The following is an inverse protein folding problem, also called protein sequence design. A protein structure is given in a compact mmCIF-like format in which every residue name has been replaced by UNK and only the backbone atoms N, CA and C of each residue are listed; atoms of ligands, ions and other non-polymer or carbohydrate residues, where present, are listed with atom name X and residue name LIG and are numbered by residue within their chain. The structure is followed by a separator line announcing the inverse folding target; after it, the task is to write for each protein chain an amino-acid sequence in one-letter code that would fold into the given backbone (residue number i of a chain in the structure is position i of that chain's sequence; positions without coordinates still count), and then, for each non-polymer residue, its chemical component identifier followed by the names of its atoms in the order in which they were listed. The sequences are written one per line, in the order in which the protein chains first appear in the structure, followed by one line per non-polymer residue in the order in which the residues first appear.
data_IF_053602852315
#
_entry.id   IF_053602852315
#
_cell.length_a   1.000
_cell.length_b   1.000
_cell.length_c   1.000
_cell.angle_alpha   90.00
_cell.angle_beta   90.00
_cell.angle_gamma   90.00
#
_symmetry.space_group_name_H-M   'P 1'
#
loop_
_entity.id
_entity.type
_entity.pdbx_description
1 polymer ?
#
# COMPACT_ATOMS: atom_id res chain seq x y z
N UNK A 1 -6.41 -21.74 15.35
CA UNK A 1 -7.82 -20.51 14.88
C UNK A 1 -7.83 -21.52 13.75
N UNK A 2 -8.75 -21.75 13.04
CA UNK A 2 -9.37 -21.82 11.82
C UNK A 2 -9.30 -20.04 11.40
N UNK A 3 -9.10 -19.87 9.85
CA UNK A 3 -9.56 -18.61 9.42
C UNK A 3 -10.80 -18.39 9.41
N UNK A 4 -11.70 -17.34 9.92
CA UNK A 4 -12.92 -16.87 9.91
C UNK A 4 -13.62 -17.26 8.17
N UNK A 5 -14.97 -17.77 8.38
CA UNK A 5 -15.69 -18.65 7.48
C UNK A 5 -15.43 -17.85 6.15
N UNK A 6 -15.92 -16.41 6.29
CA UNK A 6 -15.88 -15.72 4.93
C UNK A 6 -15.05 -15.56 4.16
N UNK A 7 -13.53 -16.23 4.23
CA UNK A 7 -12.42 -16.50 3.15
C UNK A 7 -12.68 -17.61 2.78
N UNK A 8 -13.44 -18.54 3.14
CA UNK A 8 -14.12 -19.85 2.50
C UNK A 8 -15.15 -19.50 1.93
N UNK A 9 -15.65 -18.70 1.42
CA UNK A 9 -16.66 -18.63 0.07
C UNK A 9 -16.01 -18.22 -1.10
N UNK A 10 -16.76 -18.95 -1.86
CA UNK A 10 -16.31 -18.96 -3.56
C UNK A 10 -16.64 -17.23 -4.10
N UNK A 11 -17.82 -16.66 -3.73
CA UNK A 11 -18.02 -15.64 -3.80
C UNK A 11 -17.40 -14.20 -3.78
N UNK A 12 -16.42 -14.43 -2.58
CA UNK A 12 -15.28 -13.49 -2.34
C UNK A 12 -14.14 -13.99 -2.74
N UNK A 13 -13.88 -13.54 -4.15
CA UNK A 13 -12.78 -14.14 -4.61
C UNK A 13 -11.83 -12.19 -4.88
N UNK A 14 -10.82 -12.14 -5.17
CA UNK A 14 -10.20 -10.28 -5.96
C UNK A 14 -10.76 -10.13 -6.36
N UNK A 15 -11.10 -10.83 -7.26
CA UNK A 15 -11.93 -10.53 -8.61
C UNK A 15 -13.28 -9.44 -8.35
N UNK A 16 -14.18 -10.57 -7.71
CA UNK A 16 -15.45 -10.28 -7.12
C UNK A 16 -15.53 -8.42 -6.00
N UNK A 17 -14.45 -8.81 -5.47
CA UNK A 17 -14.34 -7.98 -4.37
C UNK A 17 -13.63 -6.66 -5.41
N UNK A 18 -13.10 -6.50 -6.59
CA UNK A 18 -12.57 -5.87 -7.28
C UNK A 18 -13.60 -5.06 -8.62
N UNK A 19 -14.73 -5.70 -8.81
CA UNK A 19 -15.66 -5.67 -9.70
C UNK A 19 -16.85 -4.84 -8.71
N UNK A 20 -16.76 -5.06 -7.23
CA UNK A 20 -17.79 -4.40 -6.61
C UNK A 20 -16.95 -3.38 -6.00
N UNK A 21 -15.62 -2.87 -5.34
CA UNK A 21 -14.89 -1.62 -5.62
C UNK A 21 -15.19 -0.74 -7.19
N UNK A 22 -15.04 -1.25 -8.04
CA UNK A 22 -15.01 -0.71 -9.34
C UNK A 22 -16.69 0.38 -9.45
N UNK A 23 -17.74 -0.46 -9.21
CA UNK A 23 -19.16 -0.15 -9.15
C UNK A 23 -19.17 0.88 -9.16
N UNK A 24 -20.03 1.55 -10.16
CA UNK A 24 -20.77 2.91 -10.16
C UNK A 24 -22.17 2.87 -9.19
N UNK A 25 -22.18 1.86 -9.18
CA UNK A 25 -23.68 1.79 -7.96
C UNK A 25 -22.88 2.96 -6.63
N UNK A 26 -23.96 3.43 -5.92
CA UNK A 26 -23.64 4.17 -4.52
C UNK A 26 -23.70 2.67 -3.72
N UNK A 27 -22.77 2.92 -3.09
CA UNK A 27 -21.97 2.26 -1.97
C UNK A 27 -21.88 3.54 -0.51
N UNK A 28 -22.44 2.57 0.64
CA UNK A 28 -22.37 3.15 1.84
C UNK A 28 -20.89 3.11 2.49
N UNK A 29 -20.68 4.15 3.12
CA UNK A 29 -18.66 4.09 3.73
C UNK A 29 -18.68 3.06 4.03
N UNK A 30 -19.31 2.20 5.09
CA UNK A 30 -19.16 1.27 5.95
C UNK A 30 -18.95 0.00 4.89
N UNK A 31 -19.54 -0.13 3.89
CA UNK A 31 -19.48 -1.31 2.84
C UNK A 31 -18.61 -1.04 1.99
N UNK A 32 -18.16 0.26 1.34
CA UNK A 32 -16.69 0.62 1.11
C UNK A 32 -15.44 0.31 1.92
N UNK A 33 -15.34 0.02 3.25
CA UNK A 33 -14.31 -0.14 4.51
C UNK A 33 -14.39 -1.52 4.41
N UNK A 34 -15.62 -2.41 4.26
CA UNK A 34 -15.30 -3.61 4.75
C UNK A 34 -14.79 -4.08 2.75
N UNK A 35 -15.20 -3.64 2.02
CA UNK A 35 -14.63 -4.51 0.75
C UNK A 35 -13.39 -4.26 0.81
N UNK A 36 -12.63 -2.74 0.77
CA UNK A 36 -11.04 -2.53 1.10
C UNK A 36 -10.61 -3.81 2.16
N UNK A 37 -11.38 -3.66 3.42
CA UNK A 37 -10.43 -4.73 4.55
C UNK A 37 -10.40 -6.10 4.03
N UNK A 38 -11.73 -6.81 3.31
CA UNK A 38 -11.67 -7.90 2.73
C UNK A 38 -10.49 -7.88 1.63
N UNK A 39 -10.37 -6.89 0.79
CA UNK A 39 -9.49 -6.97 -0.44
C UNK A 39 -8.17 -7.34 0.33
N UNK A 40 -7.51 -6.23 1.44
CA UNK A 40 -5.98 -6.56 2.08
C UNK A 40 -5.85 -7.81 2.35
N UNK A 41 -6.77 -8.64 2.95
CA UNK A 41 -6.88 -9.90 3.47
C UNK A 41 -6.36 -10.85 2.64
N UNK A 42 -7.57 -10.71 1.45
CA UNK A 42 -7.51 -11.88 0.46
C UNK A 42 -5.94 -11.66 -0.27
N UNK A 43 -5.44 -10.61 -0.36
CA UNK A 43 -4.20 -10.26 -0.83
C UNK A 43 -3.16 -10.81 0.33
N UNK A 44 -3.45 -10.76 1.42
CA UNK A 44 -2.17 -11.24 2.74
C UNK A 44 -1.94 -12.63 2.61
N UNK A 45 -3.25 -13.11 1.44
CA UNK A 45 -2.75 -14.60 1.53
C UNK A 45 -2.42 -15.33 0.00
N UNK A 46 -1.85 -14.30 -0.62
CA UNK A 46 -1.48 -14.45 -1.85
C UNK A 46 0.31 -14.68 -1.35
N UNK A 47 1.22 -15.41 -2.81
CA UNK A 47 2.57 -15.32 -2.65
C UNK A 47 2.88 -13.96 -2.18
N UNK A 48 3.71 -13.54 -1.30
CA UNK A 48 4.37 -12.41 -0.84
C UNK A 48 5.47 -11.92 -2.04
N UNK A 49 4.97 -11.49 -3.21
CA UNK A 49 5.72 -10.60 -3.94
C UNK A 49 5.65 -9.51 -4.04
N UNK A 50 6.97 -8.56 -4.10
CA UNK A 50 6.91 -7.36 -3.90
C UNK A 50 5.80 -6.32 -4.49
N UNK A 51 5.48 -6.84 -5.40
CA UNK A 51 4.07 -6.25 -6.19
C UNK A 51 2.97 -6.79 -5.87
N UNK A 52 2.78 -8.08 -5.16
CA UNK A 52 1.65 -8.18 -4.02
C UNK A 52 1.72 -7.50 -2.59
N UNK A 53 2.69 -6.86 -2.14
CA UNK A 53 2.80 -6.44 -1.02
C UNK A 53 2.12 -4.99 -1.49
N UNK A 54 2.95 -4.40 -2.58
CA UNK A 54 2.88 -2.77 -2.59
C UNK A 54 1.19 -2.57 -3.03
N UNK A 55 0.12 -3.85 -3.59
CA UNK A 55 -1.14 -3.33 -4.22
C UNK A 55 -1.83 -4.01 -2.57
N UNK A 56 -1.37 -4.11 -1.06
CA UNK A 56 -1.72 -4.42 0.03
C UNK A 56 -1.73 -2.87 0.02
N UNK A 57 -0.66 -2.35 0.45
CA UNK A 57 -0.56 -0.73 0.63
C UNK A 57 -1.14 -0.11 -0.09
N UNK A 58 -1.67 -0.46 -1.49
CA UNK A 58 -2.34 0.83 -2.52
C UNK A 58 -3.73 0.91 -1.41
N UNK A 59 -4.09 -0.52 -1.14
CA UNK A 59 -5.32 -0.56 -0.57
C UNK A 59 -5.71 -0.12 0.48
N UNK A 60 -4.68 -0.40 1.24
CA UNK A 60 -4.16 0.45 2.86
C UNK A 60 -4.72 1.79 2.85
N UNK A 61 -3.43 2.10 2.13
CA UNK A 61 -4.33 3.63 1.59
C UNK A 61 -5.33 4.12 1.03
N UNK A 62 -5.91 3.80 0.39
CA UNK A 62 -7.34 3.71 0.32
C UNK A 62 -8.20 3.86 1.08
N UNK A 63 -8.09 2.66 1.86
CA UNK A 63 -9.06 2.18 3.24
C UNK A 63 -8.38 3.90 4.05
N UNK A 64 -7.00 4.06 4.51
CA UNK A 64 -6.87 5.18 4.97
C UNK A 64 -7.93 6.87 4.32
N UNK A 65 -7.78 6.86 3.34
CA UNK A 65 -8.44 8.10 2.60
C UNK A 65 -9.94 7.96 2.90
N UNK A 66 -10.88 6.66 2.73
CA UNK A 66 -12.05 6.48 3.31
C UNK A 66 -12.13 7.14 4.72
N UNK A 67 -11.49 6.27 5.25
CA UNK A 67 -11.58 6.84 7.03
C UNK A 67 -11.26 8.53 7.14
N UNK A 68 -10.61 9.41 6.56
CA UNK A 68 -10.30 10.47 6.88
C UNK A 68 -10.98 11.19 6.05
N UNK A 69 -12.12 11.30 4.53
CA UNK A 69 -12.67 11.88 4.09
C UNK A 69 -13.85 11.68 4.15
N UNK A 70 -14.57 10.39 4.38
CA UNK A 70 -16.09 9.84 4.09
C UNK A 70 -16.44 9.11 5.75
N UNK A 71 -15.60 8.69 6.69
CA UNK A 71 -16.03 8.24 7.82
C UNK A 71 -15.85 9.58 8.42
N UNK A 72 -14.86 9.85 8.69
CA UNK A 72 -14.11 11.23 9.41
C UNK A 72 -13.75 10.22 10.70
N UNK A 73 -13.06 9.08 11.05
CA UNK A 73 -12.67 8.24 11.68
C UNK A 73 -10.50 8.88 11.63
N UNK A 74 -10.17 10.14 12.42
CA UNK A 74 -9.15 10.24 12.49
C UNK A 74 -8.44 9.00 12.63
N UNK A 75 -8.33 8.07 13.66
CA UNK A 75 -7.65 6.95 14.67
C UNK A 75 -7.57 5.96 13.46
N UNK A 76 -8.54 5.53 12.66
CA UNK A 76 -8.28 4.38 12.17
C UNK A 76 -7.54 4.42 10.78
N UNK A 77 -7.92 6.38 10.23
CA UNK A 77 -7.22 6.95 9.44
C UNK A 77 -5.86 6.80 9.68
N UNK A 78 -4.92 7.29 10.81
CA UNK A 78 -3.92 7.08 11.04
C UNK A 78 -3.02 6.02 11.54
N UNK A 79 -3.59 4.74 11.84
CA UNK A 79 -3.12 3.44 12.07
C UNK A 79 -2.60 3.09 10.54
N UNK A 80 -3.70 3.22 9.56
CA UNK A 80 -3.83 2.70 8.26
C UNK A 80 -2.42 3.42 7.22
N UNK A 81 -2.60 4.49 7.55
CA UNK A 81 -1.65 5.17 7.04
C UNK A 81 -0.57 5.45 7.48
N UNK A 82 -0.08 5.37 8.67
CA UNK A 82 1.00 4.74 9.22
C UNK A 82 1.43 3.00 8.92
N UNK A 83 0.83 2.27 8.70
CA UNK A 83 1.10 0.68 7.98
C UNK A 83 1.13 1.97 6.67
N UNK A 84 0.94 2.00 5.87
CA UNK A 84 1.40 2.22 4.13
C UNK A 84 2.88 3.19 4.50
N UNK A 85 3.00 4.15 5.38
CA UNK A 85 4.74 4.89 5.18
C UNK A 85 5.26 3.45 6.11
N UNK A 86 5.19 2.97 6.78
CA UNK A 86 6.27 1.73 7.30
C UNK A 86 6.62 1.16 6.27
N UNK A 87 5.79 0.32 5.70
CA UNK A 87 5.74 -0.87 4.37
C UNK A 87 6.52 -0.63 3.48
N UNK A 88 5.71 0.77 2.74
CA UNK A 88 6.28 1.70 1.65
C UNK A 88 8.22 2.26 1.98
N UNK A 89 8.04 2.34 2.60
CA UNK A 89 9.70 2.67 3.21
C UNK A 89 10.77 1.44 3.30
N UNK A 90 10.16 0.21 3.73
CA UNK A 90 11.04 -1.03 3.78
C UNK A 90 10.55 -1.64 1.64
N UNK A 91 9.80 -1.29 1.20
CA UNK A 91 9.75 -2.01 -0.43
C UNK A 91 10.58 -0.79 -0.77
N UNK A 92 10.61 0.69 -0.70
CA UNK A 92 11.78 1.44 -1.39
C UNK A 92 13.21 1.09 -0.81
N UNK A 93 13.63 0.51 -0.28
CA UNK A 93 15.09 0.20 0.40
C UNK A 93 15.73 -0.58 0.08
N UNK A 94 14.47 -1.62 -0.63
CA UNK A 94 15.66 -2.90 -1.31
C UNK A 94 16.36 -2.87 -2.22
N UNK A 95 17.55 -3.05 -1.85
CA UNK A 95 18.54 -2.78 -3.23
C UNK A 95 18.18 -4.01 -4.00
N UNK A 96 18.39 -3.17 -5.19
CA UNK A 96 19.26 -4.31 -7.03
C UNK A 96 19.47 -5.49 -6.50
N UNK A 97 19.49 -6.37 -6.27
CA UNK A 97 19.99 -7.85 -6.78
C UNK A 97 21.38 -7.56 -7.39
N UNK A 98 22.51 -7.53 -6.96
CA UNK A 98 23.50 -7.27 -7.19
C UNK A 98 23.77 -7.96 -8.91
N UNK A 99 23.61 -7.81 -10.17
CA UNK A 99 23.95 -8.70 -11.30
C UNK A 99 25.42 -9.65 -11.39
N UNK A 100 26.09 -8.53 -10.96
CA UNK A 100 27.46 -9.63 -10.88
C UNK A 100 27.88 -11.42 -10.77
N UNK A 101 26.63 -11.82 -10.26
CA UNK A 101 26.61 -13.33 -10.34
C UNK A 101 26.07 -14.13 -11.44
N UNK A 102 25.32 -13.30 -12.57
CA UNK A 102 24.85 -14.29 -13.45
C UNK A 102 25.82 -14.43 -14.99
N UNK A 103 26.71 -13.77 -15.11
CA UNK A 103 28.04 -13.86 -16.08
C UNK A 103 28.21 -14.94 -16.92
N UNK A 104 27.01 -16.27 -16.82
CA UNK A 104 27.51 -17.83 -17.01
C UNK A 104 25.72 -18.26 -18.20
N UNK A 105 25.55 -17.61 -18.35
CA UNK A 105 24.19 -18.21 -19.05
C UNK A 105 23.25 -17.02 -19.92
N UNK A 106 23.45 -17.03 -21.57
CA UNK A 106 22.54 -15.96 -22.31
C UNK A 106 21.44 -15.64 -22.02
N UNK A 107 20.61 -16.91 -21.88
CA UNK A 107 19.66 -17.20 -21.94
C UNK A 107 18.71 -16.38 -20.93
N UNK A 108 19.03 -16.35 -19.54
CA UNK A 108 18.89 -15.61 -18.30
C UNK A 108 18.86 -13.95 -18.36
N UNK A 109 19.65 -13.26 -19.16
CA UNK A 109 19.66 -12.03 -19.33
C UNK A 109 18.68 -11.02 -19.60
N UNK A 110 17.66 -11.61 -20.37
CA UNK A 110 16.08 -10.85 -20.79
C UNK A 110 15.16 -11.02 -19.85
N UNK A 111 15.12 -12.06 -18.93
CA UNK A 111 14.26 -12.24 -17.92
C UNK A 111 15.22 -11.68 -16.57
N UNK A 112 16.06 -11.48 -16.45
CA UNK A 112 17.03 -11.06 -15.09
C UNK A 112 16.79 -9.04 -15.66
N UNK A 113 16.74 -8.69 -16.44
CA UNK A 113 16.17 -7.40 -16.98
C UNK A 113 15.12 -6.87 -17.10
N UNK A 114 13.77 -8.23 -17.18
CA UNK A 114 12.96 -7.74 -16.91
C UNK A 114 12.64 -7.44 -15.88
N UNK A 115 12.51 -8.59 -14.61
CA UNK A 115 12.42 -8.67 -12.91
C UNK A 115 12.80 -7.58 -12.49
N UNK A 116 14.36 -6.64 -12.98
CA UNK A 116 15.26 -5.55 -12.44
C UNK A 116 14.21 -4.27 -12.74
N UNK A 117 13.79 -4.41 -13.99
CA UNK A 117 12.65 -3.11 -14.09
C UNK A 117 11.51 -3.23 -13.32
N UNK A 118 11.00 -4.51 -13.10
CA UNK A 118 9.56 -4.61 -12.26
C UNK A 118 9.60 -4.23 -10.77
N UNK A 119 11.08 -4.64 -10.19
CA UNK A 119 11.89 -4.26 -8.80
C UNK A 119 11.84 -2.55 -8.42
N UNK A 120 12.39 -2.08 -9.94
CA UNK A 120 12.62 -0.55 -9.90
C UNK A 120 11.32 0.42 -10.46
N UNK A 121 10.26 0.19 -10.88
CA UNK A 121 9.16 0.31 -10.70
C UNK A 121 7.96 0.06 -9.46
N UNK A 122 8.26 -0.96 -8.90
CA UNK A 122 7.62 -1.15 -7.45
C UNK A 122 8.77 0.09 -6.35
N UNK A 123 9.74 -0.12 -6.60
CA UNK A 123 10.58 0.61 -5.69
C UNK A 123 10.13 2.44 -5.92
N UNK A 124 9.99 2.60 -7.21
CA UNK A 124 9.40 3.77 -7.27
C UNK A 124 8.22 4.18 -6.85
N UNK A 125 7.15 3.80 -7.29
CA UNK A 125 5.59 3.42 -6.90
C UNK A 125 5.57 3.36 -5.29
N UNK A 126 6.45 2.44 -4.73
CA UNK A 126 6.45 2.56 -2.84
C UNK A 126 7.20 3.80 -2.65
N UNK A 127 8.02 4.82 -3.21
CA UNK A 127 8.22 5.84 -2.89
C UNK A 127 7.45 6.99 -2.78
N UNK A 128 6.45 6.71 -3.97
CA UNK A 128 5.59 7.61 -4.17
C UNK A 128 4.31 7.39 -3.35
N UNK A 129 3.68 6.15 -2.73
CA UNK A 129 2.99 6.22 -2.29
C UNK A 129 3.16 6.14 -0.63
N UNK A 130 4.24 6.04 -0.31
CA UNK A 130 4.84 6.54 1.11
C UNK A 130 5.06 8.37 1.31
N UNK A 131 5.23 8.97 0.57
CA UNK A 131 5.28 10.42 0.49
C UNK A 131 4.05 10.67 0.82
N UNK A 132 2.82 10.51 -0.53
CA UNK A 132 1.15 10.74 0.17
C UNK A 132 0.75 10.05 0.96
N UNK A 133 1.09 8.93 1.62
CA UNK A 133 0.40 8.92 3.29
C UNK A 133 0.88 9.35 3.91
N UNK A 134 2.42 9.97 4.08
CA UNK A 134 2.71 11.34 5.35
C UNK A 134 2.17 12.29 4.98
N UNK A 135 1.34 12.65 3.46
CA UNK A 135 0.68 14.20 3.17
C UNK A 135 -0.25 14.05 4.07
N UNK A 136 -1.35 12.52 3.85
CA UNK A 136 -2.72 12.57 5.07
C UNK A 136 -2.21 12.51 6.19
N UNK A 137 -1.29 11.69 6.67
CA UNK A 137 -1.09 11.94 8.09
C UNK A 137 -0.63 13.24 8.87
N UNK A 138 -0.10 14.15 7.88
CA UNK A 138 -0.14 15.60 7.88
C UNK A 138 -1.84 16.33 8.75
N UNK A 139 -2.47 15.73 7.99
CA UNK A 139 -3.93 16.39 8.10
C UNK A 139 -4.78 15.28 9.28
N UNK A 140 -4.23 14.62 9.04
CA UNK A 140 -4.68 13.16 10.74
C UNK A 140 -4.08 13.99 11.90
N UNK A 141 -3.09 14.30 11.68
CA UNK A 141 -2.61 15.37 12.95
C UNK A 141 -3.13 15.73 13.39
N UNK A 142 -3.21 17.23 12.67
CA UNK A 142 -4.15 18.35 12.74
C UNK A 142 -5.15 18.05 13.45
N UNK A 143 -5.72 17.30 12.64
CA UNK A 143 -7.38 17.35 13.28
C UNK A 143 -7.43 16.63 14.12
N UNK A 144 -6.22 15.31 14.52
CA UNK A 144 -6.33 15.47 16.40
C UNK A 144 -5.33 16.26 17.14
N UNK A 145 -5.23 17.38 17.07
CA UNK A 145 -5.04 18.03 17.47
C UNK A 145 -3.28 18.20 18.14
N UNK A 146 -2.19 17.56 16.89
CA UNK A 146 -1.19 17.02 17.27
C UNK A 146 -0.32 17.48 16.51
N UNK A 147 0.12 19.06 16.24
CA UNK A 147 0.43 19.73 15.39
C UNK A 147 2.17 19.55 15.49
N UNK A 148 3.18 18.74 16.62
CA UNK A 148 4.19 18.34 16.50
C UNK A 148 4.86 17.49 15.66
N UNK A 149 3.49 16.74 15.87
CA UNK A 149 3.63 15.06 15.04
C UNK A 149 3.84 15.66 13.66
N UNK A 150 2.39 16.43 13.15
CA UNK A 150 2.16 17.07 11.97
C UNK A 150 3.35 17.50 11.19
N UNK A 151 4.69 18.22 12.08
CA UNK A 151 5.61 19.07 11.56
C UNK A 151 6.39 18.18 11.23
N UNK A 152 6.84 16.54 12.46
CA UNK A 152 7.61 15.86 11.79
C UNK A 152 7.57 15.24 10.37
N UNK A 153 6.25 15.06 10.11
CA UNK A 153 5.56 14.44 8.55
C UNK A 153 6.25 15.24 7.70
N UNK A 154 5.78 16.79 7.80
CA UNK A 154 6.30 17.85 6.82
C UNK A 154 7.62 17.89 6.70
N UNK A 155 8.47 17.58 7.50
CA UNK A 155 9.93 17.63 7.58
C UNK A 155 10.55 16.71 7.03
N UNK A 156 10.32 15.48 7.31
CA UNK A 156 10.42 14.40 6.40
C UNK A 156 9.81 14.17 5.04
N UNK A 157 8.59 14.77 4.54
CA UNK A 157 8.53 14.89 3.11
C UNK A 157 9.44 15.83 2.43
N UNK A 158 10.02 17.10 2.93
CA UNK A 158 11.05 17.90 2.90
C UNK A 158 12.06 17.79 2.47
N UNK A 159 12.62 16.50 3.43
CA UNK A 159 13.76 15.88 2.95
C UNK A 159 13.88 14.85 1.76
N UNK A 160 12.73 14.36 1.80
CA UNK A 160 12.36 13.27 0.71
C UNK A 160 12.58 13.84 -0.06
N UNK A 161 11.90 15.22 -0.42
CA UNK A 161 12.33 15.91 -1.76
C UNK A 161 13.64 16.76 -2.43
N UNK A 162 14.64 16.61 -1.41
CA UNK A 162 16.01 16.69 -1.70
C UNK A 162 16.55 15.73 -2.35
N UNK A 163 16.43 14.86 -1.96
CA UNK A 163 16.77 13.21 -1.66
C UNK A 163 16.39 12.69 -3.28
N UNK A 164 15.51 12.97 -3.87
CA UNK A 164 14.87 13.16 -5.24
C UNK A 164 15.69 13.55 -6.58
#
# INVERSE_FOLDING_TARGET
MAPPEVLSSPLLSLESINILLASPAPQTVDVRIQLLSAKIVVLSNLPSSPACRLDIQKTRFQLGQTYLRDKFDLKCAEIELSMVQRECKELARRKTYNGDKLGQYPSLENVGKETALEDEAVQSQANELKIEAMRLLVEVEEGLGRPGRAAIWRNSIEAAAKDA
#
